data_IF_628620954437
#
_entry.id   IF_628620954437
#
_cell.length_a   1.000
_cell.length_b   1.000
_cell.length_c   1.000
_cell.angle_alpha   90.00
_cell.angle_beta   90.00
_cell.angle_gamma   90.00
#
_symmetry.space_group_name_H-M   'P 1'
#
loop_
_entity.id
_entity.type
_entity.pdbx_description
1 polymer ?
#
# COMPACT_ATOMS: atom_id res chain seq x y z
N UNK A 1 -5.39 -29.48 -37.14
CA UNK A 1 -3.72 -28.65 -37.27
C UNK A 1 -4.19 -27.86 -35.65
N UNK A 2 -3.76 -27.90 -34.88
CA UNK A 2 -3.61 -27.03 -34.29
C UNK A 2 -2.40 -25.54 -34.60
N UNK A 3 -2.72 -24.69 -34.81
CA UNK A 3 -1.99 -23.20 -35.49
C UNK A 3 -1.67 -22.96 -33.36
N UNK A 4 -0.21 -23.15 -32.55
CA UNK A 4 0.28 -22.37 -31.96
C UNK A 4 0.75 -20.97 -32.41
N UNK A 5 -0.21 -19.81 -32.04
CA UNK A 5 -0.16 -18.83 -32.29
C UNK A 5 1.18 -18.36 -31.33
N UNK A 6 2.82 -18.25 -31.76
CA UNK A 6 3.44 -17.58 -30.84
C UNK A 6 3.50 -16.59 -30.22
N UNK A 7 3.13 -16.86 -28.94
CA UNK A 7 2.91 -14.82 -28.57
C UNK A 7 4.07 -14.28 -28.70
N UNK A 8 4.03 -13.09 -29.05
CA UNK A 8 5.14 -12.17 -29.41
C UNK A 8 5.64 -11.20 -28.56
N UNK A 9 4.93 -11.66 -26.71
CA UNK A 9 5.09 -11.15 -25.71
C UNK A 9 6.19 -12.05 -25.29
N UNK A 10 6.30 -13.55 -25.08
CA UNK A 10 6.94 -14.34 -24.97
C UNK A 10 8.48 -14.32 -25.38
N UNK A 11 8.58 -13.66 -26.35
CA UNK A 11 10.00 -13.10 -27.33
C UNK A 11 10.59 -11.88 -26.99
N UNK A 12 10.10 -11.22 -25.81
CA UNK A 12 10.56 -9.65 -25.78
C UNK A 12 10.76 -9.83 -24.24
N UNK A 13 10.54 -10.90 -23.53
CA UNK A 13 10.98 -11.11 -22.08
C UNK A 13 12.13 -11.29 -21.71
N UNK A 14 13.03 -10.48 -22.34
CA UNK A 14 14.68 -11.06 -21.48
C UNK A 14 14.48 -10.51 -19.80
N UNK A 15 14.88 -11.87 -19.50
CA UNK A 15 14.97 -11.66 -17.70
C UNK A 15 16.47 -10.68 -17.51
N UNK A 16 16.07 -9.76 -16.82
CA UNK A 16 16.87 -8.72 -16.78
C UNK A 16 17.64 -9.99 -16.38
N UNK A 17 19.23 -9.49 -16.33
CA UNK A 17 20.31 -10.20 -15.71
C UNK A 17 20.82 -8.79 -14.51
N UNK A 18 20.63 -10.17 -12.83
CA UNK A 18 20.56 -9.47 -12.20
C UNK A 18 22.10 -8.76 -11.92
N UNK A 19 21.95 -7.31 -12.05
CA UNK A 19 23.58 -6.61 -11.45
C UNK A 19 24.58 -7.43 -10.54
N UNK A 20 25.76 -8.05 -10.43
CA UNK A 20 26.40 -8.06 -9.66
C UNK A 20 26.73 -7.18 -8.42
N UNK A 21 25.96 -7.35 -7.14
CA UNK A 21 25.89 -6.68 -6.12
C UNK A 21 27.96 -6.48 -6.15
N UNK A 22 27.69 -4.61 -6.10
CA UNK A 22 29.22 -4.26 -5.97
C UNK A 22 29.34 -3.85 -4.52
N UNK A 23 30.60 -4.15 -4.06
CA UNK A 23 30.29 -3.45 -2.93
C UNK A 23 30.27 -1.93 -2.99
N UNK A 24 29.21 -1.65 -1.26
CA UNK A 24 29.56 -0.24 -0.83
C UNK A 24 30.33 0.66 -0.51
N UNK A 25 30.51 1.47 -0.65
CA UNK A 25 31.74 2.10 -0.19
C UNK A 25 31.60 2.39 1.53
N UNK A 26 32.83 2.25 2.19
CA UNK A 26 32.47 2.48 3.59
C UNK A 26 33.18 3.66 3.51
N UNK A 27 32.54 4.67 4.42
CA UNK A 27 32.63 5.93 4.92
C UNK A 27 32.47 5.81 6.39
N UNK A 28 34.15 6.30 7.00
CA UNK A 28 34.22 6.06 8.09
C UNK A 28 33.67 7.34 8.70
N UNK A 29 32.87 7.15 9.90
CA UNK A 29 32.39 8.92 11.24
C UNK A 29 32.80 8.17 12.67
N UNK A 30 33.58 8.51 12.80
CA UNK A 30 34.47 7.95 14.48
C UNK A 30 33.59 9.00 15.65
N UNK A 31 32.95 10.09 15.23
CA UNK A 31 31.77 10.78 16.04
C UNK A 31 30.52 9.87 16.51
N UNK A 32 30.25 8.61 15.79
CA UNK A 32 29.17 8.08 16.25
C UNK A 32 29.44 6.83 17.16
N UNK A 33 30.74 6.67 17.61
CA UNK A 33 31.01 5.87 18.45
C UNK A 33 30.74 4.11 18.02
N UNK A 34 29.91 3.85 18.80
CA UNK A 34 29.51 2.26 18.94
C UNK A 34 27.68 2.20 18.46
N UNK A 35 27.28 3.58 17.95
CA UNK A 35 25.98 3.67 17.65
C UNK A 35 25.22 2.90 16.61
N UNK A 36 26.33 2.84 15.50
CA UNK A 36 26.09 2.00 14.54
C UNK A 36 25.60 0.50 14.75
N UNK A 37 26.57 -0.47 15.83
CA UNK A 37 26.57 -1.53 16.43
C UNK A 37 25.20 -1.73 16.92
N UNK A 38 24.73 -0.71 17.95
CA UNK A 38 23.96 -1.02 19.15
C UNK A 38 22.62 -0.93 18.25
N UNK A 39 22.35 -0.05 17.73
CA UNK A 39 21.56 0.09 16.66
C UNK A 39 21.22 -1.59 15.75
N UNK A 40 22.21 -2.10 15.10
CA UNK A 40 21.76 -3.41 14.58
C UNK A 40 21.47 -4.81 15.72
N UNK A 41 22.35 -4.22 17.05
CA UNK A 41 21.59 -5.10 17.72
C UNK A 41 20.37 -5.16 18.47
N UNK A 42 20.06 -3.51 18.68
CA UNK A 42 18.41 -3.34 19.10
C UNK A 42 17.54 -3.99 17.60
N UNK A 43 17.96 -3.61 16.69
CA UNK A 43 16.98 -4.11 15.33
C UNK A 43 16.78 -5.28 15.64
N UNK A 44 17.95 -6.07 15.45
CA UNK A 44 17.82 -7.52 15.84
C UNK A 44 16.72 -7.81 16.76
N UNK A 45 16.86 -7.29 18.16
CA UNK A 45 15.98 -7.81 19.62
C UNK A 45 14.50 -7.34 18.68
N UNK A 46 14.21 -5.82 18.38
CA UNK A 46 13.23 -5.63 17.75
C UNK A 46 12.48 -6.34 17.00
N UNK A 47 13.42 -7.29 15.78
CA UNK A 47 12.54 -8.06 15.04
C UNK A 47 12.16 -8.95 15.49
N UNK A 48 12.96 -9.78 16.40
CA UNK A 48 12.32 -11.21 17.36
C UNK A 48 11.32 -11.06 18.07
N UNK A 49 11.49 -10.05 18.41
CA UNK A 49 9.99 -9.87 19.77
C UNK A 49 8.97 -9.30 18.82
N UNK A 50 8.82 -8.39 17.77
CA UNK A 50 7.75 -8.45 17.19
C UNK A 50 7.24 -9.47 16.40
N UNK A 51 8.00 -10.65 15.74
CA UNK A 51 7.65 -12.04 15.44
C UNK A 51 7.06 -12.43 16.48
N UNK A 52 7.64 -12.59 17.88
CA UNK A 52 6.74 -13.23 18.85
C UNK A 52 5.47 -12.76 19.21
N UNK A 53 5.80 -11.65 19.47
CA UNK A 53 4.46 -10.62 19.33
C UNK A 53 3.27 -11.04 18.33
N UNK A 54 3.53 -10.90 17.34
CA UNK A 54 2.77 -11.41 15.84
C UNK A 54 2.08 -12.89 16.34
N UNK A 55 2.73 -13.58 16.53
CA UNK A 55 2.05 -15.07 17.19
C UNK A 55 1.10 -14.96 18.43
N UNK A 56 1.48 -14.50 18.86
CA UNK A 56 0.99 -14.37 20.30
C UNK A 56 -0.50 -13.60 20.08
N UNK A 57 -0.40 -12.46 19.20
CA UNK A 57 -1.34 -11.70 18.60
C UNK A 57 -2.50 -12.44 17.88
N UNK A 58 -1.67 -13.71 17.00
CA UNK A 58 -2.63 -14.65 16.27
C UNK A 58 -3.72 -15.45 17.17
N UNK A 59 -2.76 -15.89 18.30
CA UNK A 59 -3.64 -16.97 19.00
C UNK A 59 -4.79 -16.00 19.90
N UNK A 60 -4.41 -14.48 20.25
CA UNK A 60 -5.60 -13.89 20.76
C UNK A 60 -6.67 -13.51 20.25
N UNK A 61 -5.73 -13.12 18.86
CA UNK A 61 -7.26 -12.93 17.75
C UNK A 61 -8.02 -14.06 17.35
N UNK A 62 -7.49 -15.27 17.05
CA UNK A 62 -7.83 -16.74 17.09
C UNK A 62 -9.51 -17.15 18.12
N UNK A 63 -8.71 -16.77 19.73
CA UNK A 63 -9.76 -16.73 20.65
C UNK A 63 -10.90 -15.61 20.25
N UNK A 64 -10.48 -14.61 20.57
CA UNK A 64 -11.44 -13.32 20.13
C UNK A 64 -12.33 -13.43 19.15
N UNK A 65 -12.06 -14.05 18.22
CA UNK A 65 -13.08 -14.85 16.73
C UNK A 65 -14.27 -15.58 17.84
N UNK A 66 -13.76 -16.43 17.91
CA UNK A 66 -15.14 -17.51 18.56
C UNK A 66 -15.87 -16.86 19.88
N UNK A 67 -14.75 -15.68 20.85
CA UNK A 67 -15.90 -15.42 21.65
C UNK A 67 -17.03 -14.72 20.80
N UNK A 68 -16.27 -13.56 19.91
CA UNK A 68 -17.31 -12.55 18.80
C UNK A 68 -18.22 -13.65 18.86
N UNK A 69 -18.05 -14.91 17.67
CA UNK A 69 -19.43 -15.45 17.53
C UNK A 69 -20.35 -16.13 18.51
N UNK A 70 -19.66 -16.56 19.26
CA UNK A 70 -20.84 -17.16 20.74
C UNK A 70 -21.61 -15.75 21.30
N UNK A 71 -21.00 -15.12 21.61
CA UNK A 71 -21.87 -13.48 22.02
C UNK A 71 -22.48 -13.32 20.66
N UNK A 72 -22.24 -13.01 19.55
CA UNK A 72 -23.15 -12.58 18.46
C UNK A 72 -24.42 -13.92 18.36
N UNK A 73 -24.31 -14.59 18.57
CA UNK A 73 -24.96 -16.15 18.68
C UNK A 73 -26.29 -15.73 19.59
N UNK A 74 -25.71 -15.40 21.13
CA UNK A 74 -26.74 -15.00 22.08
C UNK A 74 -27.40 -13.85 21.83
N UNK A 75 -26.69 -12.63 21.61
CA UNK A 75 -27.98 -11.38 21.63
C UNK A 75 -28.26 -11.44 20.22
N UNK A 76 -28.21 -12.03 19.14
CA UNK A 76 -28.56 -12.06 17.83
C UNK A 76 -28.16 -10.36 17.20
N UNK A 77 -27.14 -9.90 17.46
CA UNK A 77 -26.63 -8.61 16.87
C UNK A 77 -25.07 -7.94 16.96
N UNK A 78 -24.48 -7.63 16.31
CA UNK A 78 -22.94 -7.78 16.30
C UNK A 78 -22.61 -6.99 17.79
N UNK A 79 -21.88 -7.83 18.64
CA UNK A 79 -21.42 -7.28 19.90
C UNK A 79 -20.79 -5.60 19.64
N UNK A 80 -21.00 -5.23 20.58
CA UNK A 80 -19.98 -3.83 21.37
C UNK A 80 -18.41 -4.59 21.58
N UNK A 81 -17.45 -3.74 21.58
CA UNK A 81 -15.97 -4.16 22.03
C UNK A 81 -15.61 -4.29 23.00
N UNK A 82 -15.57 -5.69 23.12
CA UNK A 82 -15.45 -6.36 24.84
C UNK A 82 -13.40 -6.76 25.33
N UNK A 83 -13.49 -6.76 26.05
CA UNK A 83 -11.84 -6.96 26.84
C UNK A 83 -12.09 -8.46 26.85
N UNK A 84 -10.90 -8.94 26.52
CA UNK A 84 -10.45 -10.86 26.97
C UNK A 84 -9.43 -10.72 28.26
N UNK A 85 -10.03 -11.49 28.87
CA UNK A 85 -9.24 -11.56 29.82
C UNK A 85 -8.40 -12.93 29.84
N UNK A 86 -7.43 -12.79 30.63
CA UNK A 86 -6.59 -14.03 30.78
C UNK A 86 -6.50 -14.41 32.35
N UNK A 87 -6.02 -15.76 32.77
CA UNK A 87 -5.97 -16.48 33.51
C UNK A 87 -4.68 -15.29 35.22
N UNK A 88 -3.71 -14.37 34.33
CA UNK A 88 -3.13 -13.25 35.28
C UNK A 88 -4.19 -12.18 35.39
N UNK A 89 -5.08 -12.32 34.96
CA UNK A 89 -6.18 -10.74 35.01
C UNK A 89 -5.39 -9.71 34.33
N UNK A 90 -4.60 -9.91 33.29
CA UNK A 90 -4.54 -9.06 32.49
C UNK A 90 -5.23 -9.07 30.81
N UNK A 91 -5.62 -7.56 30.54
CA UNK A 91 -6.93 -7.89 29.30
C UNK A 91 -6.43 -7.40 28.30
N UNK A 92 -7.15 -7.73 26.69
CA UNK A 92 -6.65 -6.78 25.86
C UNK A 92 -8.01 -6.25 25.25
N UNK A 93 -8.12 -5.33 24.43
CA UNK A 93 -9.89 -4.88 23.69
C UNK A 93 -9.90 -5.77 22.41
N UNK A 94 -10.74 -6.72 22.20
CA UNK A 94 -10.99 -6.94 21.19
C UNK A 94 -12.31 -6.15 20.61
N UNK A 95 -11.43 -5.21 19.21
CA UNK A 95 -12.48 -4.40 18.56
C UNK A 95 -12.63 -5.25 17.01
N UNK A 96 -13.82 -5.70 16.48
CA UNK A 96 -14.00 -6.50 15.14
C UNK A 96 -14.65 -5.13 14.49
N UNK A 97 -14.45 -4.65 13.66
CA UNK A 97 -14.52 -3.35 12.68
C UNK A 97 -15.14 -4.23 11.26
N UNK A 98 -16.13 -3.24 10.88
CA UNK A 98 -16.70 -3.53 9.84
C UNK A 98 -16.22 -2.74 8.13
N UNK A 99 -14.67 -3.49 8.48
CA UNK A 99 -13.70 -2.82 7.44
C UNK A 99 -13.11 -4.61 6.81
N UNK A 100 -13.05 -4.12 5.55
CA UNK A 100 -13.05 -5.37 4.55
C UNK A 100 -11.58 -5.11 3.85
N UNK A 101 -10.70 -6.29 3.67
CA UNK A 101 -9.45 -6.29 2.59
C UNK A 101 -9.79 -6.26 0.98
N UNK A 102 -9.15 -6.08 0.42
CA UNK A 102 -9.74 -6.23 -0.56
C UNK A 102 -9.65 -7.73 -1.19
N UNK A 103 -10.28 -8.83 -1.82
CA UNK A 103 -10.17 -10.17 -2.13
C UNK A 103 -9.94 -10.47 -3.45
N UNK A 104 -9.56 -11.87 -3.52
CA UNK A 104 -8.79 -11.84 -4.77
C UNK A 104 -10.16 -12.95 -5.69
N UNK A 105 -9.99 -12.97 -6.91
CA UNK A 105 -11.07 -13.66 -7.65
C UNK A 105 -11.74 -15.07 -7.26
N UNK A 106 -10.77 -15.76 -6.60
CA UNK A 106 -10.87 -16.89 -6.04
C UNK A 106 -12.23 -16.81 -4.49
N UNK A 107 -11.27 -15.62 -3.78
CA UNK A 107 -12.49 -15.41 -2.56
C UNK A 107 -13.91 -15.07 -2.72
N UNK A 108 -13.55 -13.75 -4.17
CA UNK A 108 -14.82 -13.24 -4.59
C UNK A 108 -15.80 -14.49 -4.87
N UNK A 109 -15.48 -15.00 -5.73
CA UNK A 109 -16.59 -16.10 -6.28
C UNK A 109 -17.16 -16.96 -4.83
N UNK A 110 -15.98 -17.25 -3.85
CA UNK A 110 -16.91 -17.80 -2.89
C UNK A 110 -17.59 -17.11 -2.14
N UNK A 111 -17.58 -15.75 -1.84
CA UNK A 111 -18.34 -14.42 -1.69
C UNK A 111 -19.69 -14.61 -2.38
N UNK A 112 -19.81 -14.31 -3.13
CA UNK A 112 -21.07 -14.48 -4.37
C UNK A 112 -22.00 -15.24 -3.95
N UNK A 113 -21.28 -16.53 -2.98
CA UNK A 113 -22.40 -17.14 -3.48
C UNK A 113 -23.55 -16.94 -2.05
N UNK A 114 -23.03 -16.01 -1.13
CA UNK A 114 -23.65 -15.67 -0.03
C UNK A 114 -24.43 -13.98 -0.33
N UNK A 115 -25.73 -14.03 -0.43
CA UNK A 115 -26.55 -12.92 -1.03
C UNK A 115 -26.31 -11.46 0.03
N UNK A 116 -25.71 -10.41 -0.70
CA UNK A 116 -25.60 -9.15 -0.12
C UNK A 116 -24.15 -9.13 0.67
N UNK A 117 -23.52 -10.31 0.20
CA UNK A 117 -22.16 -10.21 1.19
C UNK A 117 -20.60 -9.46 0.30
N UNK A 118 -21.32 -9.69 -1.25
CA UNK A 118 -19.92 -9.63 -2.11
C UNK A 118 -20.21 -8.03 -3.00
N UNK A 119 -19.66 -6.82 -2.42
CA UNK A 119 -20.01 -5.61 -3.69
C UNK A 119 -18.57 -5.68 -4.74
N UNK A 120 -19.17 -5.69 -6.02
CA UNK A 120 -18.31 -5.08 -7.08
C UNK A 120 -18.14 -3.90 -6.85
N UNK A 121 -17.08 -3.02 -6.88
CA UNK A 121 -16.93 -1.67 -7.67
C UNK A 121 -15.76 -1.63 -9.24
N UNK A 122 -16.98 -0.99 -10.05
CA UNK A 122 -15.62 -1.08 -11.17
C UNK A 122 -15.16 0.59 -11.46
N UNK A 123 -14.16 1.10 -11.29
CA UNK A 123 -13.15 1.76 -11.14
C UNK A 123 -12.20 2.30 -12.65
N UNK A 124 -13.57 3.04 -13.58
CA UNK A 124 -12.46 3.53 -14.68
C UNK A 124 -11.75 4.28 -14.45
N UNK A 125 -10.74 4.26 -15.20
CA UNK A 125 -8.95 5.13 -15.23
C UNK A 125 -9.01 5.67 -16.53
N UNK A 126 -8.91 6.96 -16.69
CA UNK A 126 -8.16 7.20 -18.28
C UNK A 126 -6.42 7.17 -18.24
N UNK A 127 -6.03 6.90 -18.56
CA UNK A 127 -4.44 7.31 -19.35
C UNK A 127 -4.16 8.72 -19.44
N UNK A 128 -3.26 8.93 -18.57
CA UNK A 128 -3.02 10.52 -17.96
C UNK A 128 -2.43 10.94 -19.30
N UNK A 129 -1.40 10.32 -19.99
CA UNK A 129 -0.52 11.17 -20.61
C UNK A 129 -1.52 11.07 -21.97
N UNK A 130 -2.83 10.42 -21.99
CA UNK A 130 -3.67 10.76 -23.12
C UNK A 130 -4.37 11.75 -22.76
N UNK A 131 -4.81 11.97 -21.75
CA UNK A 131 -6.08 12.81 -21.08
C UNK A 131 -5.00 14.64 -21.56
N UNK A 132 -3.73 14.16 -21.40
CA UNK A 132 -3.18 15.43 -21.41
C UNK A 132 -2.88 16.33 -23.06
N UNK A 133 -2.80 15.17 -23.81
CA UNK A 133 -2.87 15.29 -25.18
C UNK A 133 -4.41 15.87 -26.16
N UNK A 134 -4.91 14.91 -24.90
CA UNK A 134 -6.29 15.26 -25.97
C UNK A 134 -7.96 15.89 -25.49
N UNK A 135 -7.48 16.29 -23.91
CA UNK A 135 -8.12 16.85 -23.02
C UNK A 135 -8.72 17.73 -23.51
N UNK A 136 -8.61 18.86 -24.40
CA UNK A 136 -9.51 19.84 -24.82
C UNK A 136 -10.73 19.27 -25.54
N UNK A 137 -10.43 18.38 -26.56
CA UNK A 137 -11.10 17.53 -27.52
C UNK A 137 -12.68 16.60 -26.35
N UNK A 138 -11.61 15.85 -25.49
CA UNK A 138 -12.42 15.35 -24.92
C UNK A 138 -13.25 16.24 -23.89
N UNK A 139 -13.21 17.52 -23.35
CA UNK A 139 -14.07 18.40 -22.93
C UNK A 139 -14.89 19.02 -23.89
N UNK A 140 -14.72 19.26 -24.86
CA UNK A 140 -15.43 19.50 -25.94
C UNK A 140 -16.57 18.85 -26.39
N UNK A 141 -16.06 17.28 -26.81
CA UNK A 141 -17.34 15.99 -26.94
C UNK A 141 -18.18 15.92 -25.76
N UNK A 142 -17.52 16.19 -24.56
CA UNK A 142 -18.45 16.27 -23.19
C UNK A 142 -19.33 17.70 -22.87
N UNK A 143 -18.75 18.37 -23.53
CA UNK A 143 -19.55 19.88 -23.36
C UNK A 143 -21.18 20.06 -24.23
N UNK A 144 -20.75 19.48 -25.51
CA UNK A 144 -20.89 19.53 -26.68
C UNK A 144 -22.54 18.20 -27.05
N UNK A 145 -21.97 17.19 -25.72
CA UNK A 145 -23.25 16.08 -26.14
C UNK A 145 -24.32 16.52 -25.21
N UNK A 146 -25.80 16.57 -26.16
CA UNK A 146 -26.67 16.57 -25.58
C UNK A 146 -27.80 15.79 -24.75
N UNK A 147 -27.10 14.43 -24.55
CA UNK A 147 -27.64 13.54 -23.34
C UNK A 147 -26.86 13.23 -22.18
N UNK A 148 -25.88 14.27 -21.78
CA UNK A 148 -25.55 14.95 -20.58
C UNK A 148 -25.50 15.81 -19.99
N UNK A 149 -26.42 15.85 -18.94
CA UNK A 149 -27.05 16.98 -18.12
C UNK A 149 -25.73 17.77 -17.91
N UNK A 150 -26.53 18.95 -18.48
CA UNK A 150 -25.24 20.38 -18.11
C UNK A 150 -24.55 20.47 -16.43
N UNK A 151 -25.84 20.14 -15.59
CA UNK A 151 -24.87 20.26 -14.05
C UNK A 151 -23.98 19.00 -13.71
N UNK A 152 -24.43 17.82 -14.51
CA UNK A 152 -23.45 17.01 -14.07
C UNK A 152 -22.05 16.47 -14.86
N UNK A 153 -21.93 17.30 -16.82
CA UNK A 153 -21.00 17.47 -17.23
C UNK A 153 -19.44 17.79 -16.52
N UNK A 154 -20.17 18.92 -15.80
CA UNK A 154 -18.79 19.26 -14.71
C UNK A 154 -18.02 18.14 -13.32
N UNK A 155 -18.90 17.29 -13.14
CA UNK A 155 -18.48 16.45 -12.36
C UNK A 155 -18.24 14.99 -12.44
N UNK A 156 -17.96 14.89 -14.19
CA UNK A 156 -17.77 13.72 -14.60
C UNK A 156 -16.07 13.40 -14.78
N UNK A 157 -15.11 14.68 -14.36
CA UNK A 157 -13.61 14.39 -14.66
C UNK A 157 -13.34 15.61 -13.45
N UNK A 158 -12.80 15.09 -12.94
CA UNK A 158 -11.88 15.31 -11.03
C UNK A 158 -10.75 15.38 -11.52
N UNK A 159 -10.11 16.17 -11.13
CA UNK A 159 -8.57 16.00 -11.26
C UNK A 159 -7.79 16.94 -9.83
N UNK A 160 -6.94 16.01 -9.04
CA UNK A 160 -5.97 16.58 -7.94
C UNK A 160 -4.56 16.80 -8.73
N UNK A 161 -4.24 17.86 -8.31
CA UNK A 161 -2.58 18.54 -8.66
C UNK A 161 -1.88 18.07 -7.17
N UNK A 162 -0.87 17.31 -7.57
CA UNK A 162 0.45 16.91 -6.28
C UNK A 162 1.49 17.93 -7.00
N UNK A 163 2.22 18.13 -5.87
CA UNK A 163 3.84 18.64 -6.12
C UNK A 163 4.39 17.83 -5.77
N UNK A 164 5.68 17.38 -6.03
CA UNK A 164 7.00 16.37 -6.31
C UNK A 164 8.04 16.80 -6.26
N UNK A 165 9.39 16.65 -6.30
CA UNK A 165 10.54 17.22 -6.25
C UNK A 165 10.83 15.89 -7.38
N UNK A 166 11.12 16.62 -7.75
CA UNK A 166 11.79 15.80 -9.27
C UNK A 166 12.73 14.67 -9.66
N UNK A 167 12.21 13.38 -10.01
CA UNK A 167 13.35 11.74 -9.47
C UNK A 167 14.42 12.76 -10.33
N UNK A 168 15.85 12.24 -9.94
CA UNK A 168 17.28 12.12 -9.67
C UNK A 168 17.74 13.54 -9.48
N UNK A 169 16.99 14.70 -8.66
CA UNK A 169 17.45 16.26 -8.46
C UNK A 169 18.54 16.01 -7.15
N UNK A 170 18.58 14.77 -6.22
CA UNK A 170 19.66 14.21 -5.75
C UNK A 170 20.86 14.01 -6.56
N UNK A 171 21.32 14.04 -7.68
CA UNK A 171 22.24 13.13 -8.37
C UNK A 171 22.92 14.85 -8.99
N UNK A 172 21.91 15.61 -8.71
CA UNK A 172 22.43 17.13 -9.72
C UNK A 172 22.49 18.02 -8.41
N UNK A 173 22.76 17.88 -7.23
CA UNK A 173 22.96 18.44 -6.20
C UNK A 173 23.73 19.81 -6.11
N UNK A 174 25.37 19.43 -6.76
CA UNK A 174 26.76 20.28 -7.00
C UNK A 174 25.93 21.19 -8.16
N UNK A 175 25.19 21.54 -9.09
CA UNK A 175 24.57 22.41 -9.73
C UNK A 175 24.17 23.69 -9.29
N UNK A 176 23.74 23.76 -7.74
CA UNK A 176 23.10 24.78 -7.14
C UNK A 176 24.37 25.48 -5.75
N UNK A 177 24.34 26.12 -5.85
CA UNK A 177 25.65 27.35 -5.24
C UNK A 177 25.73 26.90 -4.25
N UNK A 178 24.47 26.43 -3.45
CA UNK A 178 24.49 25.77 -2.12
C UNK A 178 23.71 24.15 -1.85
N UNK A 179 24.80 23.24 -1.92
CA UNK A 179 24.31 22.30 -2.42
C UNK A 179 23.23 21.50 -1.38
N UNK A 180 24.03 21.58 -0.07
CA UNK A 180 24.07 21.38 1.50
C UNK A 180 22.20 21.95 1.60
N UNK A 181 22.38 23.18 2.07
CA UNK A 181 20.79 23.82 1.86
C UNK A 181 19.68 23.16 0.85
N UNK A 182 20.01 22.72 -0.30
CA UNK A 182 18.94 22.13 -1.14
C UNK A 182 18.98 20.33 -0.78
N UNK A 183 19.82 20.17 -0.07
CA UNK A 183 19.78 18.68 0.31
C UNK A 183 18.76 18.86 1.79
N UNK A 184 18.69 19.93 2.02
CA UNK A 184 17.62 20.18 3.22
C UNK A 184 16.63 20.29 2.81
N UNK A 185 16.33 21.01 1.63
CA UNK A 185 15.44 21.41 1.45
C UNK A 185 14.14 20.48 0.61
N UNK A 186 14.77 19.56 -0.26
CA UNK A 186 14.38 19.14 -0.96
C UNK A 186 14.04 17.53 0.46
N UNK A 187 14.28 17.70 1.38
CA UNK A 187 14.15 16.47 2.60
C UNK A 187 14.03 14.81 1.92
N UNK A 188 15.39 14.55 1.47
CA UNK A 188 14.94 13.32 0.79
C UNK A 188 14.75 12.58 1.81
N UNK A 189 14.15 10.97 1.85
CA UNK A 189 14.16 9.98 2.82
C UNK A 189 15.35 9.37 3.19
N UNK A 190 15.77 9.57 4.06
CA UNK A 190 16.74 9.06 4.49
C UNK A 190 16.15 7.76 5.07
N UNK A 191 16.73 6.31 5.13
CA UNK A 191 16.13 5.19 5.68
C UNK A 191 17.87 4.34 6.28
N UNK A 192 17.67 3.87 7.50
CA UNK A 192 19.07 2.89 7.82
C UNK A 192 18.14 1.51 7.63
N UNK A 193 19.67 0.67 6.49
CA UNK A 193 18.49 -0.85 6.53
C UNK A 193 20.01 -1.68 7.09
N UNK A 194 19.85 -2.62 7.50
CA UNK A 194 20.79 -3.76 7.64
C UNK A 194 20.59 -4.55 6.84
#
# INVERSE_FOLDING_TARGET
MKTTTTNLFATATKVKETAKKTDKKVISSPILGNKVQRYAELKQLIDSATGELKMIEGDIKAVGKDLFMKEYRQQRSTPDNFKIQDETGNSCMLIVMDKYTIVDEAKANVLGNFDGLLAENVVYKFNADLVEKYGAVLSELILNSADIDDMDKGNLISGEKTFSVAKGSIDRLMQYDNPEQIFELINPIVALKK
#
